data_IF_900788272717
#
_entry.id   IF_900788272717
#
_cell.length_a   1.000
_cell.length_b   1.000
_cell.length_c   1.000
_cell.angle_alpha   90.00
_cell.angle_beta   90.00
_cell.angle_gamma   90.00
#
_symmetry.space_group_name_H-M   'P 1'
#
loop_
_entity.id
_entity.type
_entity.pdbx_description
1 polymer ?
#
# COMPACT_ATOMS: atom_id res chain seq x y z
N UNK A 1 -16.40 8.45 -20.07
CA UNK A 1 -17.33 8.11 -18.34
C UNK A 1 -16.38 7.20 -17.61
N UNK A 2 -15.53 7.48 -16.81
CA UNK A 2 -14.95 6.34 -16.25
C UNK A 2 -16.03 6.28 -15.16
N UNK A 3 -16.18 4.68 -14.72
CA UNK A 3 -17.23 4.10 -13.57
C UNK A 3 -16.49 4.55 -12.15
N UNK A 4 -16.98 5.50 -11.65
CA UNK A 4 -16.46 5.36 -9.68
C UNK A 4 -16.82 3.98 -8.93
N UNK A 5 -16.63 3.45 -9.16
CA UNK A 5 -16.76 2.14 -8.12
C UNK A 5 -16.76 2.94 -7.34
N UNK A 6 -17.98 3.11 -6.74
CA UNK A 6 -18.93 3.44 -5.30
C UNK A 6 -18.05 2.56 -4.12
N UNK A 7 -17.37 3.20 -3.14
CA UNK A 7 -16.96 2.11 -1.86
C UNK A 7 -17.80 2.39 -0.89
N UNK A 8 -19.02 1.75 -0.62
CA UNK A 8 -20.42 1.71 -0.03
C UNK A 8 -19.58 2.34 1.60
N UNK A 9 -20.11 3.24 1.77
CA UNK A 9 -19.50 3.45 3.91
C UNK A 9 -19.96 2.32 4.70
N UNK A 10 -20.06 1.21 4.13
CA UNK A 10 -19.52 -0.10 5.08
C UNK A 10 -18.31 -0.03 5.44
N UNK A 11 -18.24 -0.25 6.82
CA UNK A 11 -16.59 -0.68 7.00
C UNK A 11 -15.58 -2.01 6.48
N UNK A 12 -14.89 -0.92 5.52
CA UNK A 12 -14.02 -2.14 4.59
C UNK A 12 -13.66 -3.16 5.33
N UNK A 13 -13.93 -4.44 4.37
CA UNK A 13 -13.53 -5.69 4.79
C UNK A 13 -11.63 -5.77 4.78
N UNK A 14 -11.31 -6.63 5.68
CA UNK A 14 -9.79 -6.97 5.44
C UNK A 14 -9.08 -7.06 4.32
N UNK A 15 -9.61 -7.76 3.32
CA UNK A 15 -9.62 -8.13 1.87
C UNK A 15 -9.68 -6.69 1.27
N UNK A 16 -10.73 -5.66 1.27
CA UNK A 16 -10.49 -4.40 0.56
C UNK A 16 -9.42 -3.42 1.12
N UNK A 17 -8.69 -3.58 2.29
CA UNK A 17 -8.20 -3.02 2.92
C UNK A 17 -7.00 -2.85 2.37
N UNK A 18 -6.56 -4.27 1.86
CA UNK A 18 -5.18 -4.11 2.00
C UNK A 18 -5.19 -4.22 0.58
N UNK A 19 -6.34 -4.54 -0.63
CA UNK A 19 -6.29 -4.30 -1.71
C UNK A 19 -6.11 -2.56 -2.45
N UNK A 20 -6.75 -1.85 -1.17
CA UNK A 20 -6.59 -0.33 -1.11
C UNK A 20 -5.23 0.58 -0.50
N UNK A 21 -4.82 -0.66 0.14
CA UNK A 21 -3.00 -0.41 0.43
C UNK A 21 -2.10 -0.55 -0.37
N UNK A 22 -2.42 -1.86 -0.91
CA UNK A 22 -1.49 -2.29 -2.06
C UNK A 22 -1.54 -1.47 -3.25
N UNK A 23 -2.61 -1.13 -3.61
CA UNK A 23 -2.34 0.14 -4.81
C UNK A 23 -2.26 1.61 -4.32
N UNK A 24 -2.50 1.51 -3.06
CA UNK A 24 -1.43 3.15 -2.49
C UNK A 24 -0.13 2.91 -2.96
N UNK A 25 0.73 1.83 -2.34
CA UNK A 25 1.52 1.25 -2.20
C UNK A 25 2.64 1.89 -3.67
N UNK A 26 2.03 0.84 -4.15
CA UNK A 26 2.19 0.30 -5.89
C UNK A 26 2.75 1.51 -6.47
N UNK A 27 1.30 2.46 -6.33
CA UNK A 27 1.50 3.47 -7.21
C UNK A 27 2.30 4.65 -6.83
N UNK A 28 2.77 4.62 -6.08
CA UNK A 28 3.60 5.69 -5.27
C UNK A 28 5.08 5.55 -5.19
N UNK A 29 5.24 3.86 -5.20
CA UNK A 29 6.87 3.07 -5.87
C UNK A 29 7.02 3.70 -7.08
N UNK A 30 5.94 3.14 -8.15
CA UNK A 30 6.30 3.37 -9.67
C UNK A 30 6.06 4.77 -9.67
N UNK A 31 5.72 5.94 -9.30
CA UNK A 31 5.73 7.37 -9.07
C UNK A 31 4.57 7.88 -10.31
N UNK A 32 3.23 7.23 -9.71
CA UNK A 32 1.60 7.58 -10.27
C UNK A 32 1.07 8.32 -9.53
N UNK A 33 1.26 8.05 -8.38
CA UNK A 33 0.53 9.40 -7.01
C UNK A 33 2.01 9.90 -6.52
N UNK A 34 1.91 11.01 -5.64
CA UNK A 34 2.31 11.31 -4.65
C UNK A 34 1.82 11.00 -3.40
N UNK A 35 2.26 11.59 -1.93
CA UNK A 35 1.92 11.39 -0.97
C UNK A 35 0.62 12.04 -0.58
N UNK A 36 0.38 13.05 -0.68
CA UNK A 36 -0.78 14.19 -1.10
C UNK A 36 -1.98 13.26 -1.83
N UNK A 37 -1.72 12.94 -3.24
CA UNK A 37 -2.43 12.55 -3.78
C UNK A 37 -3.57 10.71 -2.93
N UNK A 38 -1.98 9.76 -2.81
CA UNK A 38 -2.74 8.85 -2.29
C UNK A 38 -3.53 9.55 -1.37
N UNK A 39 -3.08 10.39 -0.17
CA UNK A 39 -3.81 10.35 0.83
C UNK A 39 -5.60 11.16 1.05
N UNK A 40 -5.29 12.02 -0.36
CA UNK A 40 -6.45 12.30 -1.05
C UNK A 40 -7.37 11.51 -1.41
N UNK A 41 -6.93 10.25 -2.15
CA UNK A 41 -8.09 9.41 -2.54
C UNK A 41 -8.24 8.39 -1.62
N UNK A 42 -7.86 7.87 -0.10
CA UNK A 42 -7.82 7.44 0.58
C UNK A 42 -8.76 8.11 1.66
N UNK A 43 -8.65 9.07 1.87
CA UNK A 43 -9.54 9.79 2.89
C UNK A 43 -10.93 10.08 2.42
N UNK A 44 -10.63 10.91 0.66
CA UNK A 44 -11.97 11.48 -0.23
C UNK A 44 -13.18 10.79 -0.46
N UNK A 45 -12.02 9.63 -1.24
CA UNK A 45 -12.95 8.60 -2.02
C UNK A 45 -13.11 7.77 -1.30
N UNK A 46 -12.43 7.05 -1.31
CA UNK A 46 -12.17 5.81 -0.49
C UNK A 46 -12.95 5.66 0.99
N UNK A 47 -12.72 6.86 1.55
CA UNK A 47 -13.80 7.04 3.41
C UNK A 47 -12.25 6.38 4.43
N UNK A 48 -11.26 5.71 3.38
CA UNK A 48 -10.17 5.51 5.12
C UNK A 48 -9.64 6.62 5.08
N UNK A 49 -9.29 7.22 6.39
CA UNK A 49 -8.80 8.12 6.88
C UNK A 49 -7.21 7.56 7.65
N UNK A 50 -6.59 6.92 6.59
CA UNK A 50 -5.48 6.25 6.37
C UNK A 50 -4.39 7.34 5.68
N UNK A 51 -2.94 7.89 6.41
CA UNK A 51 -1.91 8.21 5.70
C UNK A 51 -1.35 7.06 4.82
N UNK A 52 -0.36 7.70 3.72
CA UNK A 52 0.52 6.27 2.88
C UNK A 52 1.47 5.18 4.03
N UNK A 53 1.56 6.11 4.88
CA UNK A 53 2.40 5.60 6.26
C UNK A 53 1.69 4.80 7.00
N UNK A 54 -0.01 4.61 7.15
CA UNK A 54 -0.57 2.89 7.56
C UNK A 54 -0.59 2.36 6.41
N UNK A 55 -0.63 2.46 5.14
CA UNK A 55 -0.99 1.62 4.19
C UNK A 55 0.46 0.68 4.30
N UNK A 56 1.57 1.38 3.91
CA UNK A 56 2.75 0.61 4.33
C UNK A 56 2.54 -0.61 5.49
N UNK A 57 2.55 0.21 6.67
CA UNK A 57 2.29 -0.71 8.50
C UNK A 57 1.52 -1.77 8.16
N UNK A 58 0.14 -1.42 7.42
CA UNK A 58 -0.90 -2.35 7.06
C UNK A 58 -0.62 -3.57 6.88
N UNK A 59 -0.12 -2.95 5.38
CA UNK A 59 0.80 -4.21 4.43
C UNK A 59 1.92 -5.13 4.98
N UNK A 60 2.41 -4.60 6.04
CA UNK A 60 3.46 -5.26 6.69
C UNK A 60 2.81 -6.85 8.15
N UNK A 61 1.44 -6.92 7.87
CA UNK A 61 1.02 -7.03 8.93
C UNK A 61 0.42 -8.36 8.49
N UNK A 62 0.53 -9.65 9.44
CA UNK A 62 -0.08 -10.31 8.96
C UNK A 62 -1.86 -10.79 8.31
N UNK A 63 -2.45 -9.85 9.17
CA UNK A 63 -4.03 -9.72 8.36
C UNK A 63 -3.94 -9.15 6.90
N UNK A 64 -3.09 -8.24 6.59
CA UNK A 64 -2.99 -7.82 5.42
C UNK A 64 -2.60 -8.90 4.02
N UNK A 65 -1.67 -9.77 4.25
CA UNK A 65 -1.08 -11.03 3.88
C UNK A 65 -2.00 -12.26 4.14
N UNK A 66 -2.64 -12.30 4.99
CA UNK A 66 -3.58 -13.52 4.65
C UNK A 66 -5.02 -13.02 3.93
N UNK A 67 -5.20 -11.85 3.66
CA UNK A 67 -6.32 -11.68 3.42
C UNK A 67 -6.37 -11.24 1.26
N UNK A 68 -4.79 -11.28 1.12
CA UNK A 68 -4.43 -10.99 -0.15
C UNK A 68 -4.16 -12.57 -0.84
N UNK A 69 -3.51 -13.25 0.66
CA UNK A 69 -3.56 -15.10 -0.07
C UNK A 69 -4.80 -15.45 -0.04
N UNK A 70 -5.63 -15.06 0.28
CA UNK A 70 -7.29 -15.77 0.19
C UNK A 70 -7.99 -14.88 -1.12
N UNK A 71 -6.57 -14.04 -1.81
CA UNK A 71 -7.79 -13.65 -3.49
C UNK A 71 -7.68 -15.28 -4.21
N UNK A 72 -8.82 -15.23 -5.11
CA UNK A 72 -8.63 -16.52 -6.21
C UNK A 72 -6.99 -15.93 -7.19
N UNK A 73 -6.58 -17.43 -7.99
CA UNK A 73 -5.67 -16.65 -8.58
C UNK A 73 -5.73 -16.76 -9.75
N UNK A 74 -6.63 -15.93 -10.52
CA UNK A 74 -6.99 -15.09 -11.88
C UNK A 74 -7.82 -13.91 -11.15
N UNK A 75 -7.39 -13.38 -9.98
CA UNK A 75 -8.16 -12.28 -9.29
C UNK A 75 -7.06 -10.70 -10.37
N UNK A 76 -7.86 -9.91 -10.89
CA UNK A 76 -7.25 -8.78 -11.46
C UNK A 76 -8.16 -7.48 -11.32
N UNK A 77 -7.41 -6.54 -10.65
CA UNK A 77 -8.30 -5.23 -11.21
C UNK A 77 -7.45 -4.00 -11.13
N UNK A 78 -7.83 -2.89 -11.49
CA UNK A 78 -7.02 -1.49 -11.70
C UNK A 78 -5.75 -1.96 -12.30
N UNK A 79 -5.31 -3.00 -13.36
CA UNK A 79 -4.21 -3.14 -13.70
C UNK A 79 -3.26 -4.05 -12.92
N UNK A 80 -3.45 -4.24 -11.71
CA UNK A 80 -2.62 -5.55 -11.12
C UNK A 80 -3.50 -6.48 -11.01
N UNK A 81 -2.40 -8.05 -11.01
CA UNK A 81 -2.96 -8.70 -10.71
C UNK A 81 -2.38 -9.11 -9.08
N UNK A 82 -2.92 -10.76 -8.91
CA UNK A 82 -2.53 -11.02 -7.10
C UNK A 82 -1.50 -10.72 -6.52
N UNK A 83 -0.29 -11.56 -7.69
CA UNK A 83 1.25 -11.46 -7.55
C UNK A 83 1.37 -10.01 -6.86
N UNK A 84 0.85 -8.97 -7.78
CA UNK A 84 1.47 -8.09 -7.40
C UNK A 84 1.04 -7.12 -6.01
N UNK A 85 -0.21 -7.38 -5.37
CA UNK A 85 -0.39 -7.13 -4.37
C UNK A 85 0.26 -7.88 -3.11
N UNK A 86 0.77 -9.06 -3.66
CA UNK A 86 1.76 -9.72 -2.80
C UNK A 86 3.01 -9.36 -2.58
N UNK A 87 3.15 -8.53 -3.44
CA UNK A 87 5.01 -7.95 -3.99
C UNK A 87 5.14 -7.38 -3.09
N UNK A 88 3.70 -5.95 -2.93
CA UNK A 88 3.28 -4.88 -2.40
C UNK A 88 3.66 -5.18 -0.88
N UNK A 89 2.78 -6.33 -0.21
CA UNK A 89 2.58 -6.97 1.02
C UNK A 89 4.38 -6.98 1.46
N UNK A 90 5.20 -7.85 0.89
CA UNK A 90 6.53 -8.42 1.19
C UNK A 90 7.70 -6.96 0.67
N UNK A 91 7.24 -6.07 -0.57
CA UNK A 91 8.16 -4.90 -0.17
C UNK A 91 7.94 -4.23 1.49
N UNK A 92 6.57 -3.78 1.52
CA UNK A 92 5.80 -2.80 2.65
C UNK A 92 6.92 -3.89 3.98
N UNK A 93 6.79 -5.10 4.21
CA UNK A 93 7.54 -5.11 5.18
C UNK A 93 8.94 -5.46 5.56
N UNK A 94 9.67 -5.93 4.11
CA UNK A 94 10.88 -5.40 4.54
C UNK A 94 11.20 -4.07 4.39
N UNK A 95 10.59 -2.87 4.05
CA UNK A 95 10.32 -1.37 4.07
C UNK A 95 10.55 -1.12 5.88
N UNK A 96 9.84 -2.01 6.22
CA UNK A 96 9.39 -1.86 7.69
C UNK A 96 10.28 -2.27 8.39
N UNK A 97 10.78 -3.59 7.94
CA UNK A 97 11.74 -3.89 9.00
C UNK A 97 12.64 -3.12 9.32
N UNK A 98 13.27 -2.67 7.60
CA UNK A 98 14.67 -2.08 7.74
C UNK A 98 14.28 -1.06 8.64
N UNK A 99 13.55 0.10 8.64
CA UNK A 99 13.43 1.38 9.42
C UNK A 99 13.36 0.93 10.89
N UNK A 100 12.94 -0.14 11.22
CA UNK A 100 13.16 -0.73 12.48
C UNK A 100 14.10 -1.03 13.24
N UNK A 101 15.28 -1.44 12.21
CA UNK A 101 16.50 -1.98 12.27
C UNK A 101 17.05 -3.24 13.14
N UNK A 102 17.83 -3.72 13.35
CA UNK A 102 17.83 -5.02 14.19
C UNK A 102 17.32 -4.53 15.68
N UNK A 103 17.09 -2.91 16.07
CA UNK A 103 17.58 -2.84 17.76
C UNK A 103 15.64 -2.54 17.75
N UNK A 104 14.52 -2.44 16.91
CA UNK A 104 13.23 -2.31 17.35
C UNK A 104 13.12 -0.78 17.42
N UNK A 105 13.42 -0.06 17.18
CA UNK A 105 13.15 1.61 16.60
C UNK A 105 12.02 1.88 16.19
N UNK A 106 11.36 2.78 16.61
CA UNK A 106 10.08 3.66 16.50
C UNK A 106 10.10 3.39 14.99
N UNK A 107 9.02 3.51 14.40
CA UNK A 107 8.63 3.69 12.87
C UNK A 107 8.42 4.80 13.00
N UNK A 108 9.18 6.11 12.35
CA UNK A 108 8.74 7.38 12.01
C UNK A 108 8.61 7.44 10.38
N UNK A 109 7.40 8.24 10.36
CA UNK A 109 6.82 8.81 8.66
C UNK A 109 7.90 9.37 8.48
N UNK A 110 8.27 10.22 8.24
CA UNK A 110 9.99 10.95 8.10
C UNK A 110 11.33 9.69 7.77
N UNK A 111 11.23 8.50 8.50
CA UNK A 111 12.56 7.72 8.03
C UNK A 111 12.05 6.90 6.71
N UNK A 112 10.66 6.47 7.03
CA UNK A 112 10.26 6.24 6.12
C UNK A 112 9.81 6.69 4.67
N UNK A 113 9.17 7.90 4.51
CA UNK A 113 9.61 8.20 3.42
C UNK A 113 10.95 8.59 2.47
N UNK A 114 12.15 8.83 3.74
CA UNK A 114 13.24 9.14 2.80
C UNK A 114 13.52 7.51 1.86
N UNK A 115 13.66 6.30 2.91
CA UNK A 115 13.25 5.27 2.31
C UNK A 115 12.46 4.93 0.94
N UNK A 116 11.36 5.67 0.77
CA UNK A 116 10.25 5.25 -0.24
C UNK A 116 10.95 6.13 -1.74
N UNK A 117 11.68 7.31 -0.92
CA UNK A 117 12.25 8.09 -2.30
C UNK A 117 13.75 7.25 -2.64
N UNK A 118 14.82 6.92 -2.01
CA UNK A 118 15.28 6.14 -2.16
C UNK A 118 15.25 4.99 -3.27
N UNK A 119 14.47 4.21 -2.82
CA UNK A 119 13.26 3.06 -3.38
C UNK A 119 12.85 3.80 -5.15
N UNK A 120 12.22 4.81 -5.21
CA UNK A 120 11.83 5.49 -6.22
C UNK A 120 12.95 5.89 -6.99
N UNK A 121 14.15 6.42 -6.60
CA UNK A 121 15.09 6.52 -7.39
C UNK A 121 15.89 5.16 -7.84
N UNK A 122 16.00 4.21 -6.74
CA UNK A 122 16.76 3.16 -7.35
C UNK A 122 16.00 1.89 -8.74
N UNK A 123 14.54 2.31 -8.60
CA UNK A 123 13.78 1.75 -9.67
C UNK A 123 13.48 2.78 -10.99
N UNK A 124 14.00 4.15 -10.98
CA UNK A 124 14.21 5.20 -11.87
C UNK A 124 15.09 5.19 -12.94
N UNK A 125 16.52 4.02 -12.25
CA UNK A 125 17.55 3.81 -12.70
C UNK A 125 17.36 2.58 -14.03
N UNK A 126 16.34 1.93 -14.02
CA UNK A 126 16.19 0.88 -14.96
C UNK A 126 16.19 0.98 -16.39
#
# INVERSE_FOLDING_TARGET
MVRTTHWPSAKLSPQQKAIVAAHAVLNMAEGKADERAVRSLLVNEIGLAWSPLNCLQYLSGKEATAALTALPDNWKQLDRNKSDLLRASVVSLAMVKEVRGAGGGKLSGAKLAERLEELRTAMGQG
#
